data_IF_298504715919
#
_entry.id   IF_298504715919
#
_cell.length_a   1.000
_cell.length_b   1.000
_cell.length_c   1.000
_cell.angle_alpha   90.00
_cell.angle_beta   90.00
_cell.angle_gamma   90.00
#
_symmetry.space_group_name_H-M   'P 1'
#
loop_
_entity.id
_entity.type
_entity.pdbx_description
1 polymer ?
#
# COMPACT_ATOMS: atom_id res chain seq x y z
N UNK A 1 -6.88 24.16 26.07
CA UNK A 1 -6.98 24.89 27.42
C UNK A 1 -8.15 26.47 27.02
N UNK A 2 -8.87 27.10 27.73
CA UNK A 2 -9.29 28.35 27.79
C UNK A 2 -10.31 28.20 28.91
N UNK A 3 -10.42 29.24 29.81
CA UNK A 3 -11.01 29.43 30.68
C UNK A 3 -11.74 30.75 30.99
N UNK A 4 -13.00 31.08 30.42
CA UNK A 4 -13.90 32.10 30.28
C UNK A 4 -14.77 32.37 31.56
N UNK A 5 -14.72 33.43 32.82
CA UNK A 5 -15.12 33.33 33.74
C UNK A 5 -16.32 34.58 34.32
N UNK A 6 -17.35 34.70 33.74
CA UNK A 6 -17.87 35.94 34.17
C UNK A 6 -19.26 35.58 35.40
N UNK A 7 -19.12 37.04 36.14
CA UNK A 7 -19.88 36.93 36.97
C UNK A 7 -21.43 37.26 36.60
N UNK A 8 -22.17 37.28 37.69
CA UNK A 8 -23.56 37.55 37.99
C UNK A 8 -23.37 37.69 39.45
N UNK A 9 -24.99 38.22 40.05
CA UNK A 9 -24.42 38.88 41.65
C UNK A 9 -26.15 39.29 41.67
N UNK A 10 -26.83 38.35 42.77
CA UNK A 10 -27.83 38.94 43.52
C UNK A 10 -27.84 38.04 44.72
N UNK A 11 -27.52 38.13 45.70
CA UNK A 11 -28.08 39.32 47.06
C UNK A 11 -29.62 38.99 47.66
N UNK A 12 -29.55 38.61 48.71
CA UNK A 12 -30.85 38.71 49.74
C UNK A 12 -31.83 37.85 49.72
N UNK A 13 -32.12 37.40 50.03
CA UNK A 13 -32.96 37.68 51.90
C UNK A 13 -32.42 36.49 53.10
N UNK A 14 -32.68 36.95 54.43
CA UNK A 14 -31.95 36.45 55.63
C UNK A 14 -32.71 36.33 56.60
N UNK A 15 -33.64 35.64 56.90
CA UNK A 15 -34.79 35.56 57.65
C UNK A 15 -34.19 35.29 59.01
N UNK A 16 -34.88 36.07 59.88
CA UNK A 16 -34.54 35.88 61.03
C UNK A 16 -35.51 34.61 62.44
N UNK A 17 -34.40 34.16 63.42
CA UNK A 17 -35.22 33.28 63.80
C UNK A 17 -35.03 33.92 65.52
N UNK A 18 -36.32 34.71 65.65
CA UNK A 18 -36.49 35.46 66.92
C UNK A 18 -37.00 34.11 68.24
N UNK A 19 -36.07 34.39 69.39
CA UNK A 19 -36.60 33.83 70.27
C UNK A 19 -36.93 34.12 71.85
N UNK A 20 -38.22 34.75 72.19
CA UNK A 20 -38.71 35.49 73.19
C UNK A 20 -40.41 34.82 73.04
N UNK A 21 -41.25 34.96 74.62
CA UNK A 21 -40.52 34.99 76.00
C UNK A 21 -41.57 34.32 76.52
N UNK A 22 -41.90 33.49 77.64
CA UNK A 22 -42.92 33.01 77.93
C UNK A 22 -42.90 34.23 79.66
N UNK A 23 -44.35 34.57 79.66
CA UNK A 23 -44.37 35.23 81.29
C UNK A 23 -45.66 36.06 80.98
N UNK A 24 -46.75 35.47 82.23
CA UNK A 24 -47.57 36.39 83.04
C UNK A 24 -48.43 37.32 82.42
N UNK A 25 -49.67 37.49 83.21
CA UNK A 25 -50.82 38.18 83.34
C UNK A 25 -52.28 38.28 82.48
N UNK A 26 -53.26 37.46 82.35
CA UNK A 26 -54.63 37.66 83.04
C UNK A 26 -55.25 36.50 83.16
N UNK A 27 -55.42 36.44 84.53
CA UNK A 27 -56.67 37.01 85.63
C UNK A 27 -58.17 37.08 84.55
N UNK A 28 -58.88 35.95 85.60
CA UNK A 28 -60.20 35.86 85.62
C UNK A 28 -61.23 37.18 85.67
N UNK A 29 -62.46 37.37 85.34
CA UNK A 29 -63.62 38.03 85.60
C UNK A 29 -64.52 36.97 85.75
N UNK A 30 -65.25 36.48 87.28
CA UNK A 30 -66.67 35.36 87.24
C UNK A 30 -67.42 36.56 87.81
N UNK A 31 -68.81 36.43 87.25
CA UNK A 31 -70.02 36.61 87.82
C UNK A 31 -70.49 36.37 88.65
N UNK A 32 -70.54 37.79 89.86
CA UNK A 32 -71.71 37.68 91.16
C UNK A 32 -71.99 39.15 90.88
N UNK A 33 -73.44 39.31 90.56
CA UNK A 33 -74.92 38.83 91.51
C UNK A 33 -74.87 39.16 93.35
N UNK A 34 -75.31 40.71 93.43
CA UNK A 34 -75.80 40.68 94.88
C UNK A 34 -77.27 41.98 94.27
N UNK A 35 -78.28 41.24 94.14
CA UNK A 35 -79.69 42.28 94.63
C UNK A 35 -80.03 41.34 96.02
N UNK A 36 -80.48 42.28 97.00
CA UNK A 36 -81.60 42.42 97.58
C UNK A 36 -81.76 43.26 98.65
N UNK A 37 -82.53 43.79 98.84
CA UNK A 37 -83.20 44.47 100.04
C UNK A 37 -82.90 44.96 101.75
N UNK A 38 -82.85 46.35 101.61
CA UNK A 38 -83.82 46.39 103.04
C UNK A 38 -84.42 47.93 102.88
N UNK A 39 -85.41 48.21 103.95
CA UNK A 39 -86.42 49.47 103.93
C UNK A 39 -86.40 49.20 105.07
N UNK A 40 -87.58 50.40 105.72
CA UNK A 40 -87.85 50.98 106.71
C UNK A 40 -86.66 51.54 107.87
N UNK A 41 -86.99 52.58 108.77
CA UNK A 41 -87.91 53.35 109.29
C UNK A 41 -87.01 54.11 110.55
N UNK A 42 -88.40 54.97 111.14
CA UNK A 42 -88.07 55.92 112.41
C UNK A 42 -86.99 56.77 112.62
N UNK A 43 -87.17 58.04 112.79
CA UNK A 43 -87.90 58.67 113.45
C UNK A 43 -86.92 59.57 114.68
N UNK A 44 -87.12 60.83 114.52
CA UNK A 44 -86.62 61.97 115.86
C UNK A 44 -87.11 61.54 117.55
N UNK A 45 -85.67 62.37 117.81
CA UNK A 45 -85.66 62.69 119.60
C UNK A 45 -87.15 63.57 119.91
N UNK A 46 -87.12 63.00 121.53
CA UNK A 46 -88.57 63.54 122.31
C UNK A 46 -88.34 64.63 122.66
N UNK A 47 -88.80 65.80 122.70
CA UNK A 47 -89.56 66.82 123.79
C UNK A 47 -90.64 67.34 123.34
N UNK A 48 -91.75 67.38 124.55
CA UNK A 48 -92.88 67.97 124.16
C UNK A 48 -93.00 68.85 125.62
N UNK A 49 -93.54 70.12 125.43
CA UNK A 49 -94.40 70.62 126.12
C UNK A 49 -94.89 72.30 125.60
N UNK A 50 -96.32 72.72 125.63
CA UNK A 50 -96.80 72.90 126.53
C UNK A 50 -98.59 72.87 125.82
N UNK A 51 -99.67 72.70 126.74
CA UNK A 51 -100.98 73.33 126.71
C UNK A 51 -102.48 73.54 125.97
N UNK A 52 -102.88 72.67 126.37
CA UNK A 52 -104.26 73.38 125.93
C UNK A 52 -105.54 72.83 126.97
N UNK A 53 -106.55 73.58 127.13
CA UNK A 53 -107.65 73.61 128.14
C UNK A 53 -108.93 73.05 127.52
N UNK A 54 -109.92 73.37 128.72
CA UNK A 54 -111.25 72.84 129.08
C UNK A 54 -111.66 71.46 128.60
N UNK A 55 -112.83 70.73 129.55
CA UNK A 55 -113.71 71.39 130.17
C UNK A 55 -114.23 71.00 131.56
N UNK A 56 -115.35 71.05 132.37
CA UNK A 56 -116.55 71.43 131.83
C UNK A 56 -117.55 71.83 132.87
N UNK A 57 -118.36 72.22 133.35
CA UNK A 57 -119.95 72.64 134.09
C UNK A 57 -120.61 71.83 134.76
N UNK A 58 -121.12 72.63 135.92
CA UNK A 58 -122.44 71.90 136.49
C UNK A 58 -122.64 72.91 138.02
N UNK A 59 -123.84 73.47 138.50
CA UNK A 59 -124.83 73.64 139.52
C UNK A 59 -124.34 72.61 140.90
N UNK A 60 -124.97 73.17 141.99
CA UNK A 60 -126.06 73.68 142.36
C UNK A 60 -125.91 74.53 143.87
N UNK A 61 -127.01 75.14 144.49
CA UNK A 61 -127.67 75.30 145.94
C UNK A 61 -127.24 76.02 147.37
N UNK A 62 -127.22 77.03 147.33
CA UNK A 62 -128.15 77.61 148.67
C UNK A 62 -126.94 77.39 150.02
N UNK A 63 -127.54 78.43 150.99
CA UNK A 63 -127.50 78.31 152.54
C UNK A 63 -127.03 79.64 153.49
N UNK A 64 -128.01 80.04 153.94
CA UNK A 64 -128.02 81.50 154.61
C UNK A 64 -127.45 81.51 155.98
N UNK A 65 -127.16 82.21 156.86
CA UNK A 65 -127.66 83.47 157.03
C UNK A 65 -127.17 84.77 158.12
N UNK A 66 -127.41 86.01 157.62
CA UNK A 66 -127.32 87.01 159.27
C UNK A 66 -127.71 88.21 159.04
N UNK A 67 -128.05 88.95 159.77
CA UNK A 67 -128.70 89.91 159.78
C UNK A 67 -129.83 91.02 159.29
N UNK A 68 -130.52 92.14 160.01
CA UNK A 68 -131.81 92.54 159.54
C UNK A 68 -131.59 93.92 159.96
N UNK A 69 -133.17 94.35 158.44
CA UNK A 69 -133.96 95.49 158.66
C UNK A 69 -133.13 96.72 158.29
N UNK A 70 -133.53 97.75 157.24
CA UNK A 70 -134.79 98.00 156.73
C UNK A 70 -134.90 99.03 155.93
N UNK A 71 -135.13 99.23 154.83
CA UNK A 71 -136.42 100.02 154.12
C UNK A 71 -136.30 101.22 153.83
N UNK A 72 -135.84 101.74 152.74
CA UNK A 72 -136.19 103.12 151.57
C UNK A 72 -135.39 103.32 150.39
N UNK A 73 -135.96 102.70 149.38
CA UNK A 73 -134.50 102.43 148.34
C UNK A 73 -135.29 101.86 146.92
N UNK A 74 -136.33 102.53 146.91
CA UNK A 74 -137.32 101.90 145.39
C UNK A 74 -137.04 102.85 144.23
N UNK A 75 -136.38 104.14 144.32
CA UNK A 75 -136.09 105.07 142.85
C UNK A 75 -135.09 104.75 142.12
N UNK A 76 -133.50 104.71 142.87
CA UNK A 76 -132.78 104.26 142.40
C UNK A 76 -132.45 103.60 141.37
N UNK A 77 -133.05 102.28 141.53
CA UNK A 77 -132.81 101.02 140.80
C UNK A 77 -133.66 100.93 139.42
N UNK A 78 -134.30 102.31 138.87
CA UNK A 78 -134.50 102.32 137.49
C UNK A 78 -133.79 103.12 136.55
N UNK A 79 -132.85 104.04 137.06
CA UNK A 79 -131.97 104.64 136.37
C UNK A 79 -130.85 103.41 136.00
N UNK A 80 -130.53 102.56 136.98
CA UNK A 80 -129.66 101.53 136.81
C UNK A 80 -130.00 100.14 135.91
N UNK A 81 -131.16 100.24 134.92
CA UNK A 81 -131.70 99.32 134.26
C UNK A 81 -131.34 99.70 132.95
N UNK A 82 -131.70 100.85 132.80
CA UNK A 82 -131.36 101.53 130.97
C UNK A 82 -129.81 101.68 130.63
N UNK A 83 -128.99 102.20 131.72
CA UNK A 83 -127.88 102.17 131.52
C UNK A 83 -127.33 100.59 130.91
N UNK A 84 -127.74 99.75 131.81
CA UNK A 84 -127.64 98.48 131.34
C UNK A 84 -127.36 97.97 129.99
N UNK A 85 -128.55 98.32 129.50
CA UNK A 85 -128.91 98.04 128.33
C UNK A 85 -128.18 98.12 127.05
N UNK A 86 -128.18 99.99 127.05
CA UNK A 86 -127.29 100.45 126.19
C UNK A 86 -125.43 99.60 126.34
N UNK A 87 -125.33 99.63 127.24
CA UNK A 87 -124.24 98.84 127.39
C UNK A 87 -123.65 97.32 126.95
N UNK A 88 -125.11 96.70 127.10
CA UNK A 88 -124.83 95.85 126.99
C UNK A 88 -125.48 95.37 124.92
N UNK A 89 -125.56 96.36 124.58
CA UNK A 89 -126.00 96.40 122.69
C UNK A 89 -124.89 96.51 122.30
N UNK A 90 -123.80 97.44 122.76
CA UNK A 90 -122.42 98.37 122.60
C UNK A 90 -121.72 97.11 122.57
N UNK A 91 -122.32 96.38 123.58
CA UNK A 91 -121.05 95.06 124.02
C UNK A 91 -121.48 93.83 122.67
N UNK A 92 -122.78 93.47 122.22
CA UNK A 92 -123.26 92.65 121.57
C UNK A 92 -122.06 93.01 120.06
N UNK A 93 -122.85 94.23 119.83
CA UNK A 93 -122.47 94.96 118.38
C UNK A 93 -121.26 94.75 118.25
N UNK A 94 -120.26 94.97 119.29
CA UNK A 94 -118.28 94.76 119.63
C UNK A 94 -118.17 92.97 119.64
N UNK A 95 -118.65 92.54 120.24
CA UNK A 95 -118.65 90.51 120.36
C UNK A 95 -119.06 90.19 118.54
N UNK A 96 -119.76 90.69 117.85
CA UNK A 96 -120.32 90.66 116.31
C UNK A 96 -119.29 90.84 115.39
N UNK A 97 -118.58 92.21 116.19
CA UNK A 97 -117.65 92.49 115.22
C UNK A 97 -116.61 91.80 115.30
N UNK A 98 -116.02 91.10 116.61
CA UNK A 98 -115.00 90.41 116.88
C UNK A 98 -115.15 88.93 116.52
N UNK A 99 -116.67 88.22 116.44
CA UNK A 99 -116.77 87.31 115.85
C UNK A 99 -116.49 86.98 114.15
N UNK A 100 -117.21 88.37 113.56
CA UNK A 100 -116.74 88.36 112.18
C UNK A 100 -115.41 88.74 111.94
N UNK A 101 -114.43 89.34 112.26
CA UNK A 101 -112.99 89.48 112.44
C UNK A 101 -112.34 88.30 113.05
N UNK A 102 -112.68 87.37 113.79
CA UNK A 102 -111.79 86.17 114.38
C UNK A 102 -112.52 85.16 112.51
N UNK A 103 -113.76 84.78 112.46
CA UNK A 103 -113.98 84.30 111.58
C UNK A 103 -113.43 84.46 109.97
N UNK A 104 -113.21 85.62 109.56
CA UNK A 104 -112.27 86.35 108.77
C UNK A 104 -110.93 86.14 108.98
N UNK A 105 -110.33 85.82 110.23
CA UNK A 105 -108.91 85.48 110.28
C UNK A 105 -108.88 83.76 110.36
N UNK A 106 -109.52 83.41 110.49
CA UNK A 106 -109.70 81.76 110.75
C UNK A 106 -110.09 81.64 108.86
N UNK A 107 -111.04 81.84 108.00
CA UNK A 107 -110.77 81.99 106.65
C UNK A 107 -108.95 82.74 106.10
N UNK A 108 -108.65 83.55 106.60
CA UNK A 108 -107.08 84.26 106.12
C UNK A 108 -106.23 82.99 106.45
N UNK A 109 -106.47 82.67 107.94
CA UNK A 109 -105.77 81.12 108.18
C UNK A 109 -105.38 79.93 107.47
N UNK A 110 -106.87 79.27 106.83
CA UNK A 110 -107.23 78.73 106.31
C UNK A 110 -106.56 78.63 104.74
N UNK A 111 -106.76 79.87 104.21
CA UNK A 111 -106.54 80.60 102.86
C UNK A 111 -104.75 80.45 103.20
N UNK A 112 -104.45 81.09 103.92
CA UNK A 112 -102.55 80.77 103.99
C UNK A 112 -102.11 79.52 104.16
N UNK A 113 -102.84 78.42 104.69
CA UNK A 113 -102.49 76.94 105.13
C UNK A 113 -103.05 76.41 103.73
N UNK A 114 -104.09 76.41 103.12
CA UNK A 114 -103.99 76.02 101.58
C UNK A 114 -103.06 76.58 100.77
N UNK A 115 -102.56 77.90 100.91
CA UNK A 115 -101.72 78.29 100.06
C UNK A 115 -100.41 77.75 100.21
N UNK A 116 -100.05 77.05 101.66
CA UNK A 116 -98.65 76.08 101.60
C UNK A 116 -98.90 75.01 101.73
N UNK A 117 -100.19 74.28 101.21
CA UNK A 117 -100.32 73.20 100.75
C UNK A 117 -100.23 73.28 99.34
N UNK A 118 -100.55 74.45 98.46
CA UNK A 118 -100.38 74.51 97.34
C UNK A 118 -99.37 74.63 96.46
N UNK A 119 -98.33 75.22 97.59
CA UNK A 119 -96.73 75.86 97.01
C UNK A 119 -95.78 74.02 97.43
N UNK A 120 -96.44 73.25 98.72
CA UNK A 120 -95.87 72.25 98.61
C UNK A 120 -95.90 70.64 97.62
N UNK A 121 -97.44 71.16 97.33
CA UNK A 121 -97.97 70.56 95.95
C UNK A 121 -97.24 70.77 94.77
N UNK A 122 -97.09 72.34 94.65
CA UNK A 122 -95.93 72.74 93.63
C UNK A 122 -94.66 72.12 93.70
N UNK A 123 -94.05 72.25 94.87
CA UNK A 123 -92.67 71.77 95.18
C UNK A 123 -92.71 69.83 95.14
N UNK A 124 -93.48 69.28 95.29
CA UNK A 124 -93.30 67.72 95.02
C UNK A 124 -93.53 68.03 93.58
N UNK A 125 -94.23 68.11 92.86
CA UNK A 125 -94.72 68.11 91.38
C UNK A 125 -93.62 68.98 90.62
N UNK A 126 -92.41 69.84 90.87
CA UNK A 126 -91.44 69.91 90.30
C UNK A 126 -90.20 69.17 90.55
N UNK A 127 -90.26 68.75 92.08
CA UNK A 127 -89.48 67.44 92.04
C UNK A 127 -89.63 66.50 91.62
N UNK A 128 -90.89 66.29 91.50
CA UNK A 128 -91.51 64.93 90.62
C UNK A 128 -91.45 64.81 88.94
N UNK A 129 -91.06 66.09 88.27
CA UNK A 129 -91.12 66.81 87.16
C UNK A 129 -89.70 66.26 86.69
N UNK A 130 -88.93 66.91 87.78
CA UNK A 130 -87.19 66.93 87.76
C UNK A 130 -87.05 65.28 87.67
N UNK A 131 -87.24 64.73 88.56
CA UNK A 131 -87.01 62.97 88.90
C UNK A 131 -87.63 62.39 87.28
N UNK A 132 -88.63 62.71 86.79
CA UNK A 132 -89.18 61.97 85.54
C UNK A 132 -87.97 62.75 84.47
N UNK A 133 -87.59 63.77 84.50
CA UNK A 133 -86.87 64.14 83.40
C UNK A 133 -85.28 63.72 83.64
N UNK A 134 -84.95 63.69 85.28
CA UNK A 134 -83.60 62.81 84.89
C UNK A 134 -83.50 61.32 84.43
N UNK A 135 -85.07 60.73 84.95
CA UNK A 135 -85.61 59.30 84.70
C UNK A 135 -85.27 59.17 82.80
N UNK A 136 -85.90 60.56 82.62
CA UNK A 136 -86.31 59.61 80.53
C UNK A 136 -84.65 60.37 80.18
N UNK A 137 -84.03 61.07 80.84
CA UNK A 137 -82.72 61.13 80.67
C UNK A 137 -81.63 60.16 80.27
N UNK A 138 -82.19 59.42 81.65
CA UNK A 138 -81.14 57.77 81.15
C UNK A 138 -81.90 57.13 80.43
N UNK A 139 -83.12 56.96 80.69
CA UNK A 139 -83.51 55.93 80.03
C UNK A 139 -83.43 56.37 78.29
N UNK A 140 -82.91 57.64 77.88
CA UNK A 140 -82.49 57.71 76.61
C UNK A 140 -80.92 57.42 76.50
N UNK A 141 -80.08 57.89 77.60
CA UNK A 141 -78.84 57.23 77.43
C UNK A 141 -78.21 55.78 77.31
N UNK A 142 -79.52 55.07 77.64
CA UNK A 142 -79.85 53.54 78.23
C UNK A 142 -79.91 52.97 76.91
N UNK A 143 -81.40 53.60 76.38
CA UNK A 143 -81.19 53.26 74.34
C UNK A 143 -80.44 53.64 73.59
N UNK A 144 -79.47 54.56 73.73
CA UNK A 144 -78.31 54.97 72.66
C UNK A 144 -77.32 54.16 73.19
N UNK A 145 -77.35 53.34 74.58
CA UNK A 145 -76.23 52.53 74.72
C UNK A 145 -76.52 51.16 73.99
N UNK A 146 -77.93 50.56 74.96
CA UNK A 146 -78.90 49.72 73.90
C UNK A 146 -78.15 49.32 71.95
N UNK A 147 -78.60 50.93 71.73
CA UNK A 147 -78.41 50.72 70.15
C UNK A 147 -77.39 50.81 69.87
N UNK A 148 -76.08 51.18 70.46
CA UNK A 148 -74.55 51.07 70.09
C UNK A 148 -74.04 49.70 70.27
N UNK A 149 -74.47 48.88 71.37
CA UNK A 149 -74.46 47.50 71.65
C UNK A 149 -74.95 46.91 70.53
N UNK A 150 -76.12 46.83 70.11
CA UNK A 150 -76.97 46.15 68.91
C UNK A 150 -76.01 46.48 67.70
N UNK A 151 -75.69 47.68 67.40
CA UNK A 151 -74.78 47.73 66.30
C UNK A 151 -73.28 47.24 66.32
N UNK A 152 -72.64 47.30 67.15
CA UNK A 152 -71.69 46.38 67.60
C UNK A 152 -71.84 45.23 67.64
N UNK A 153 -72.51 44.57 68.21
CA UNK A 153 -72.64 42.88 67.97
C UNK A 153 -72.95 42.69 66.48
N UNK A 154 -74.08 43.51 66.11
CA UNK A 154 -74.32 42.99 64.27
C UNK A 154 -72.86 43.21 63.52
N UNK A 155 -72.14 43.85 64.12
CA UNK A 155 -70.90 43.96 63.29
C UNK A 155 -69.95 43.09 63.43
N UNK A 156 -69.78 42.57 64.48
CA UNK A 156 -69.19 41.81 65.22
C UNK A 156 -69.48 40.07 65.06
N UNK A 157 -70.93 39.95 64.28
CA UNK A 157 -71.49 38.88 64.14
C UNK A 157 -71.33 38.71 62.42
N UNK A 158 -71.38 39.76 61.51
CA UNK A 158 -70.80 39.89 60.53
C UNK A 158 -69.55 39.91 59.82
N UNK A 159 -68.69 39.88 60.78
CA UNK A 159 -66.99 39.45 61.24
C UNK A 159 -66.73 38.38 61.37
N UNK A 160 -67.38 37.80 62.40
CA UNK A 160 -67.37 36.42 62.65
C UNK A 160 -67.87 35.58 61.28
N UNK A 161 -68.88 35.69 60.58
CA UNK A 161 -69.22 35.31 59.54
C UNK A 161 -68.24 35.23 58.09
N UNK A 162 -67.77 36.58 58.05
CA UNK A 162 -66.81 36.90 57.30
C UNK A 162 -65.67 35.70 57.32
N UNK A 163 -65.55 35.69 58.75
CA UNK A 163 -63.96 35.05 59.13
C UNK A 163 -64.27 33.35 59.01
N UNK A 164 -65.14 33.14 59.32
CA UNK A 164 -66.02 31.62 59.06
C UNK A 164 -65.88 31.29 57.93
N UNK A 165 -66.82 31.80 56.77
CA UNK A 165 -66.42 32.25 55.76
C UNK A 165 -64.79 31.77 55.02
N UNK A 166 -63.82 33.03 55.36
CA UNK A 166 -62.72 32.46 54.83
C UNK A 166 -62.25 32.10 55.24
N UNK A 167 -62.17 30.85 56.35
CA UNK A 167 -61.25 30.12 57.58
C UNK A 167 -62.06 28.64 56.77
N UNK A 168 -63.48 28.59 55.74
CA UNK A 168 -64.21 27.76 55.30
C UNK A 168 -63.14 27.19 53.85
N UNK A 169 -63.19 28.82 53.29
CA UNK A 169 -62.86 28.75 52.36
C UNK A 169 -60.89 28.31 52.14
N UNK A 170 -59.89 28.78 53.08
CA UNK A 170 -58.87 28.29 53.41
C UNK A 170 -58.62 27.14 53.43
N UNK A 171 -59.41 25.82 54.49
CA UNK A 171 -59.50 24.65 54.43
C UNK A 171 -59.72 24.03 53.35
N UNK A 172 -59.90 24.49 52.37
CA UNK A 172 -60.94 23.80 51.33
C UNK A 172 -59.81 24.22 50.29
N UNK A 173 -58.79 25.13 50.28
CA UNK A 173 -57.31 25.19 49.35
C UNK A 173 -56.46 24.85 49.98
N UNK A 174 -55.99 24.69 51.32
CA UNK A 174 -55.62 23.81 51.97
C UNK A 174 -55.94 22.23 51.71
N UNK A 175 -57.09 21.36 51.77
CA UNK A 175 -57.18 20.32 51.34
C UNK A 175 -57.07 20.25 49.61
N UNK A 176 -57.29 21.19 48.76
CA UNK A 176 -56.62 20.67 47.12
C UNK A 176 -55.40 20.90 47.38
N UNK A 177 -54.52 21.94 47.78
CA UNK A 177 -53.22 21.47 48.10
C UNK A 177 -52.69 20.31 48.68
N UNK A 178 -53.18 19.80 49.33
CA UNK A 178 -52.37 18.30 50.38
C UNK A 178 -52.82 17.18 49.00
N UNK A 179 -53.31 17.26 48.35
CA UNK A 179 -54.68 16.19 47.17
C UNK A 179 -53.35 16.58 46.10
N UNK A 180 -53.16 17.70 45.57
CA UNK A 180 -52.01 17.68 44.17
C UNK A 180 -50.85 17.77 44.66
N UNK A 181 -50.05 18.18 46.34
CA UNK A 181 -48.97 17.37 46.42
C UNK A 181 -48.84 15.64 46.74
N UNK A 182 -50.03 15.24 47.06
CA UNK A 182 -49.99 13.70 46.88
C UNK A 182 -49.95 13.42 45.76
N UNK A 183 -50.46 13.67 44.59
CA UNK A 183 -50.73 13.48 43.52
C UNK A 183 -49.15 13.54 42.82
N UNK A 184 -48.73 14.74 43.00
CA UNK A 184 -47.49 14.88 42.43
C UNK A 184 -45.96 14.24 43.14
N UNK A 185 -46.88 13.92 44.52
CA UNK A 185 -45.68 13.01 45.13
C UNK A 185 -45.76 11.25 44.27
N UNK A 186 -46.78 11.11 44.18
CA UNK A 186 -47.16 9.31 43.71
C UNK A 186 -46.25 9.93 42.10
N UNK A 187 -46.58 10.86 41.47
CA UNK A 187 -45.87 10.37 40.27
C UNK A 187 -44.56 11.24 40.54
N UNK A 188 -44.32 11.76 41.20
CA UNK A 188 -42.80 11.69 41.45
C UNK A 188 -41.85 10.46 41.75
N UNK A 189 -42.97 9.76 42.70
CA UNK A 189 -42.07 8.30 43.33
C UNK A 189 -42.51 7.44 41.95
N UNK A 190 -43.32 7.25 41.68
CA UNK A 190 -43.53 6.21 39.74
C UNK A 190 -42.24 6.74 39.18
N UNK A 191 -42.03 8.12 39.02
CA UNK A 191 -40.96 8.37 37.93
C UNK A 191 -39.37 7.86 38.27
N UNK A 192 -39.47 8.12 39.31
CA UNK A 192 -38.10 7.55 40.30
C UNK A 192 -37.94 6.29 40.31
N UNK A 193 -39.07 5.29 40.39
CA UNK A 193 -39.09 4.19 40.14
C UNK A 193 -38.62 3.73 38.86
N UNK A 194 -39.50 4.25 37.82
CA UNK A 194 -39.30 4.03 36.44
C UNK A 194 -37.61 4.36 36.16
N UNK A 195 -37.05 5.44 37.14
CA UNK A 195 -35.37 5.73 36.36
C UNK A 195 -34.74 5.02 37.07
N UNK A 196 -35.19 3.97 38.68
CA UNK A 196 -34.24 3.33 39.22
C UNK A 196 -34.37 1.90 38.27
N UNK A 197 -35.49 1.49 37.73
CA UNK A 197 -35.53 0.28 36.90
C UNK A 197 -34.73 0.98 35.32
N UNK A 198 -34.62 1.91 34.98
CA UNK A 198 -33.70 2.14 33.86
C UNK A 198 -32.27 2.00 34.22
N UNK A 199 -31.71 2.43 35.38
CA UNK A 199 -30.70 3.16 35.79
C UNK A 199 -30.20 1.35 36.28
N UNK A 200 -30.68 0.28 36.28
CA UNK A 200 -30.69 -1.21 36.80
C UNK A 200 -30.45 -2.04 35.21
N UNK A 201 -31.35 -1.44 34.59
CA UNK A 201 -31.07 -2.21 32.87
C UNK A 201 -29.82 -1.95 32.51
N UNK A 202 -29.38 -0.15 32.26
CA UNK A 202 -28.21 0.23 31.89
C UNK A 202 -27.11 -0.28 32.66
N UNK A 203 -27.07 -0.68 33.89
CA UNK A 203 -25.62 -1.26 34.36
C UNK A 203 -25.85 -2.35 34.03
N UNK A 204 -26.96 -3.42 33.85
CA UNK A 204 -26.72 -4.74 33.46
C UNK A 204 -26.01 -4.67 32.00
N UNK A 205 -26.39 -3.52 31.16
CA UNK A 205 -25.96 -3.56 29.66
C UNK A 205 -24.88 -3.09 29.84
N UNK A 206 -24.49 -2.49 30.55
CA UNK A 206 -22.67 -1.70 30.83
C UNK A 206 -22.05 -2.94 31.08
N UNK A 207 -22.73 -3.88 32.43
CA UNK A 207 -22.02 -5.04 32.57
C UNK A 207 -21.47 -5.68 31.69
N UNK A 208 -22.53 -6.14 31.04
CA UNK A 208 -22.24 -7.43 29.39
C UNK A 208 -21.16 -6.92 28.22
N UNK A 209 -21.38 -5.02 28.30
CA UNK A 209 -20.64 -4.35 27.02
C UNK A 209 -18.82 -4.89 27.52
N UNK A 210 -19.28 -4.92 29.23
CA UNK A 210 -17.59 -4.79 29.72
C UNK A 210 -17.15 -5.94 29.44
N UNK A 211 -18.11 -7.43 29.45
CA UNK A 211 -17.58 -8.55 29.66
C UNK A 211 -17.43 -8.95 27.95
N UNK A 212 -17.78 -8.68 26.72
CA UNK A 212 -17.70 -8.75 25.91
C UNK A 212 -16.27 -7.73 25.38
N UNK A 213 -16.29 -6.77 26.06
CA UNK A 213 -14.63 -5.90 25.71
C UNK A 213 -13.65 -6.74 26.78
N UNK A 214 -13.82 -7.59 27.49
CA UNK A 214 -12.59 -8.06 28.20
C UNK A 214 -12.46 -10.00 27.28
N UNK A 215 -13.40 -9.88 27.05
CA UNK A 215 -13.27 -11.22 25.88
C UNK A 215 -12.78 -11.20 24.88
N UNK A 216 -13.27 -10.14 23.60
CA UNK A 216 -12.67 -9.29 22.30
C UNK A 216 -11.28 -8.98 22.62
N UNK A 217 -10.83 -8.16 24.43
CA UNK A 217 -9.58 -8.38 24.74
C UNK A 217 -8.45 -9.39 25.20
N UNK A 218 -9.28 -10.48 25.30
CA UNK A 218 -8.20 -11.92 25.40
C UNK A 218 -8.41 -12.45 24.06
N UNK A 219 -9.01 -12.35 23.19
CA UNK A 219 -8.84 -12.64 21.54
C UNK A 219 -8.15 -11.77 21.16
N UNK A 220 -7.71 -10.75 21.07
CA UNK A 220 -6.75 -10.00 20.36
C UNK A 220 -5.51 -9.86 21.21
N UNK A 221 -4.99 -10.24 22.52
CA UNK A 221 -4.29 -11.25 22.88
C UNK A 221 -3.28 -12.15 22.17
N UNK A 222 -4.94 -12.88 22.00
CA UNK A 222 -4.50 -14.39 21.78
C UNK A 222 -3.70 -14.22 20.08
N UNK A 223 -4.54 -13.52 19.42
CA UNK A 223 -3.92 -13.20 17.98
C UNK A 223 -2.65 -12.68 17.73
N UNK A 224 -2.46 -11.89 18.79
CA UNK A 224 -0.90 -11.13 19.08
C UNK A 224 0.17 -12.31 19.18
N UNK A 225 0.03 -13.15 20.12
CA UNK A 225 0.61 -14.64 20.69
C UNK A 225 0.83 -15.05 19.52
N UNK A 226 -0.30 -15.57 18.56
CA UNK A 226 -0.02 -16.14 17.13
C UNK A 226 0.57 -15.72 15.91
N UNK A 227 0.64 -13.82 16.02
CA UNK A 227 0.97 -13.29 15.57
C UNK A 227 2.92 -13.33 15.83
N UNK A 228 2.98 -13.31 17.15
CA UNK A 228 5.08 -13.08 17.40
C UNK A 228 5.38 -14.70 17.20
N UNK A 229 4.32 -15.82 17.46
CA UNK A 229 4.75 -17.09 16.72
C UNK A 229 5.21 -17.50 15.15
N UNK A 230 4.13 -16.53 14.36
CA UNK A 230 3.70 -16.53 13.00
C UNK A 230 5.33 -16.19 13.01
N UNK A 231 5.30 -14.73 12.86
CA UNK A 231 7.10 -13.96 12.56
C UNK A 231 7.89 -14.84 13.04
N UNK A 232 7.96 -15.32 14.50
CA UNK A 232 9.29 -16.35 14.91
C UNK A 232 9.60 -17.42 13.61
N UNK A 233 8.69 -17.81 13.23
CA UNK A 233 8.49 -18.97 12.00
C UNK A 233 9.03 -18.62 10.75
N UNK A 234 8.52 -17.07 11.10
CA UNK A 234 8.73 -17.09 9.47
C UNK A 234 10.40 -16.59 9.49
N UNK A 235 10.91 -15.45 10.56
CA UNK A 235 12.42 -15.09 10.72
C UNK A 235 13.32 -17.10 10.29
N UNK A 236 13.18 -17.63 11.22
CA UNK A 236 13.85 -18.99 11.11
C UNK A 236 13.40 -19.76 9.80
N UNK A 237 12.65 -19.42 9.20
CA UNK A 237 12.46 -19.75 8.02
C UNK A 237 13.35 -18.70 6.51
N UNK A 238 13.35 -17.37 7.05
CA UNK A 238 14.15 -16.67 6.18
C UNK A 238 15.54 -17.12 6.36
N UNK A 239 16.26 -17.34 7.79
CA UNK A 239 17.35 -17.62 7.78
C UNK A 239 17.71 -19.13 7.65
N UNK A 240 16.63 -19.64 7.16
CA UNK A 240 17.43 -20.74 6.81
C UNK A 240 17.24 -20.90 4.98
N UNK A 241 16.76 -19.97 4.38
CA UNK A 241 16.22 -20.09 2.87
C UNK A 241 18.15 -19.00 2.92
N UNK A 242 18.27 -18.10 3.68
CA UNK A 242 19.55 -17.67 3.59
C UNK A 242 20.88 -18.33 3.37
N UNK A 243 20.70 -19.24 4.45
CA UNK A 243 22.04 -20.48 4.49
C UNK A 243 21.91 -21.38 3.40
N UNK A 244 20.53 -21.62 3.01
CA UNK A 244 20.90 -22.79 1.87
C UNK A 244 21.06 -21.69 0.37
N UNK A 245 20.72 -20.67 0.82
CA UNK A 245 21.20 -19.87 -0.84
C UNK A 245 22.93 -19.55 -0.34
N UNK A 246 23.25 -19.66 0.57
CA UNK A 246 24.73 -19.30 0.53
C UNK A 246 25.18 -20.45 -0.08
N UNK A 247 25.09 -21.80 1.12
CA UNK A 247 25.04 -23.46 0.44
C UNK A 247 25.06 -23.32 -1.09
N UNK A 248 24.06 -22.78 -1.80
CA UNK A 248 23.79 -23.77 -3.03
C UNK A 248 24.70 -21.89 -4.02
N UNK A 249 25.17 -20.98 -3.90
CA UNK A 249 26.03 -19.93 -4.24
C UNK A 249 27.28 -20.54 -3.81
N UNK A 250 27.76 -21.20 -2.88
CA UNK A 250 29.15 -22.18 -2.46
C UNK A 250 29.12 -23.38 -3.62
N UNK A 251 28.53 -24.27 -3.32
CA UNK A 251 28.50 -25.36 -4.51
C UNK A 251 28.30 -24.53 -6.22
N UNK A 252 27.37 -24.03 -6.57
CA UNK A 252 27.79 -22.72 -7.60
C UNK A 252 29.12 -22.32 -7.90
N UNK A 253 29.69 -21.54 -7.16
CA UNK A 253 31.35 -21.52 -7.24
C UNK A 253 32.03 -22.28 -7.11
N UNK A 254 32.04 -23.66 -6.95
CA UNK A 254 32.59 -25.21 -6.99
C UNK A 254 32.59 -25.66 -8.42
N UNK A 255 31.22 -25.87 -8.61
CA UNK A 255 30.79 -26.31 -9.88
C UNK A 255 31.75 -25.57 -11.23
N UNK A 256 31.58 -23.85 -11.30
CA UNK A 256 31.90 -23.43 -11.99
C UNK A 256 33.73 -23.62 -11.74
N UNK A 257 34.23 -23.32 -10.88
CA UNK A 257 35.67 -23.53 -10.78
C UNK A 257 36.33 -24.71 -11.09
N UNK A 258 35.23 -25.94 -11.31
CA UNK A 258 35.70 -27.71 -11.75
C UNK A 258 35.46 -27.49 -13.30
N UNK A 259 34.04 -26.66 -14.15
CA UNK A 259 33.80 -26.41 -15.06
C UNK A 259 35.17 -25.86 -16.01
N UNK A 260 35.57 -24.57 -15.56
CA UNK A 260 36.76 -23.94 -15.48
C UNK A 260 38.01 -24.82 -15.95
N UNK A 261 38.35 -25.83 -14.90
CA UNK A 261 39.74 -26.94 -14.72
C UNK A 261 39.18 -27.54 -16.33
N UNK A 262 37.82 -27.93 -16.19
CA UNK A 262 37.81 -28.93 -17.58
C UNK A 262 37.96 -28.71 -18.96
N UNK A 263 37.11 -27.63 -19.12
CA UNK A 263 37.52 -26.80 -19.76
C UNK A 263 38.78 -26.03 -20.18
N UNK A 264 39.08 -25.90 -19.39
CA UNK A 264 41.16 -25.79 -19.64
C UNK A 264 41.86 -27.23 -19.99
N UNK A 265 41.44 -27.79 -19.18
CA UNK A 265 42.29 -29.65 -19.94
C UNK A 265 41.59 -30.14 -21.03
N UNK A 266 40.79 -29.66 -21.70
CA UNK A 266 39.98 -29.91 -23.16
C UNK A 266 41.21 -29.06 -24.27
N UNK A 267 41.21 -27.59 -23.53
CA UNK A 267 41.99 -27.02 -24.51
C UNK A 267 43.53 -27.51 -24.33
N UNK A 268 43.90 -27.77 -23.27
CA UNK A 268 45.24 -28.71 -23.66
C UNK A 268 45.75 -29.78 -23.96
N UNK A 269 44.22 -30.49 -24.31
CA UNK A 269 44.10 -32.09 -24.60
C UNK A 269 44.02 -31.88 -26.09
N UNK A 270 42.92 -30.98 -26.74
CA UNK A 270 42.92 -29.82 -27.92
C UNK A 270 44.39 -29.60 -28.94
N UNK A 271 45.35 -29.00 -27.79
CA UNK A 271 46.34 -28.49 -28.77
C UNK A 271 47.32 -29.19 -28.69
N UNK A 272 47.19 -30.68 -27.99
CA UNK A 272 48.70 -31.36 -27.94
C UNK A 272 47.82 -32.26 -29.00
N UNK A 273 46.51 -32.39 -29.67
CA UNK A 273 45.79 -33.39 -30.48
C UNK A 273 46.48 -32.75 -31.54
N UNK A 274 46.32 -31.37 -32.12
CA UNK A 274 46.85 -30.75 -32.91
C UNK A 274 48.48 -30.32 -33.26
N UNK A 275 49.02 -30.35 -31.88
CA UNK A 275 50.89 -30.93 -32.37
C UNK A 275 50.74 -32.08 -32.91
N UNK A 276 50.27 -33.06 -31.95
CA UNK A 276 50.18 -34.75 -32.74
C UNK A 276 49.69 -34.97 -34.20
N UNK A 277 48.63 -34.36 -34.62
CA UNK A 277 48.11 -34.29 -35.78
C UNK A 277 49.37 -33.22 -36.97
N UNK A 278 49.83 -32.68 -36.17
CA UNK A 278 50.58 -32.08 -37.35
C UNK A 278 52.22 -32.63 -37.42
N UNK A 279 52.81 -33.37 -36.60
CA UNK A 279 54.20 -33.83 -36.21
C UNK A 279 53.53 -35.33 -37.13
N UNK A 280 52.83 -35.63 -36.76
CA UNK A 280 51.99 -37.16 -38.06
C UNK A 280 51.62 -36.77 -39.48
N UNK A 281 51.40 -35.39 -39.54
CA UNK A 281 51.42 -35.10 -40.94
C UNK A 281 53.03 -34.66 -41.67
N UNK A 282 53.97 -34.43 -40.75
CA UNK A 282 55.29 -33.85 -41.46
C UNK A 282 56.01 -35.61 -41.32
N UNK A 283 55.30 -36.42 -40.64
CA UNK A 283 56.04 -37.56 -40.68
C UNK A 283 55.19 -38.46 -41.63
N UNK A 284 54.13 -37.85 -42.36
CA UNK A 284 53.73 -38.46 -43.53
C UNK A 284 54.35 -38.19 -44.06
N UNK A 285 54.63 -36.55 -45.09
CA UNK A 285 54.96 -36.14 -46.10
C UNK A 285 56.91 -36.27 -45.71
N UNK A 286 57.56 -36.73 -45.08
CA UNK A 286 58.87 -37.01 -44.89
C UNK A 286 58.90 -38.94 -45.04
N UNK A 287 58.37 -39.93 -44.75
CA UNK A 287 57.45 -41.01 -45.42
C UNK A 287 57.37 -40.93 -46.99
N UNK A 288 56.79 -39.97 -47.39
CA UNK A 288 56.38 -39.47 -48.70
C UNK A 288 57.76 -39.56 -49.60
N UNK A 289 58.29 -38.53 -48.95
CA UNK A 289 60.07 -38.35 -49.92
C UNK A 289 60.72 -39.24 -49.36
N UNK A 290 60.52 -40.11 -48.24
CA UNK A 290 61.85 -41.48 -48.38
C UNK A 290 61.32 -42.38 -49.37
N UNK A 291 60.01 -42.31 -50.22
CA UNK A 291 59.51 -43.12 -50.57
C UNK A 291 59.92 -42.51 -51.96
N UNK A 292 59.51 -41.83 -52.57
CA UNK A 292 59.99 -40.85 -53.72
C UNK A 292 61.66 -41.61 -53.50
N UNK A 293 62.20 -40.97 -53.44
CA UNK A 293 63.80 -40.88 -52.88
C UNK A 293 63.96 -42.44 -53.62
N UNK A 294 63.37 -43.30 -52.67
CA UNK A 294 63.73 -45.09 -52.85
C UNK A 294 63.27 -45.61 -54.44
N UNK A 295 62.32 -45.02 -54.44
CA UNK A 295 61.74 -45.61 -55.79
C UNK A 295 62.42 -44.56 -57.23
N UNK A 296 62.84 -43.53 -56.85
CA UNK A 296 64.39 -42.95 -57.46
C UNK A 296 65.37 -44.11 -57.43
N UNK A 297 65.90 -44.63 -56.46
CA UNK A 297 66.83 -44.95 -56.12
C UNK A 297 65.96 -46.51 -56.83
N UNK A 298 65.26 -47.28 -56.82
CA UNK A 298 65.10 -48.32 -57.61
C UNK A 298 64.87 -48.77 -58.68
N UNK A 299 64.65 -47.15 -59.81
CA UNK A 299 64.75 -46.82 -61.05
C UNK A 299 66.10 -46.54 -61.38
N UNK A 300 67.04 -46.57 -60.79
CA UNK A 300 68.46 -46.02 -60.73
C UNK A 300 69.36 -47.38 -60.44
N UNK A 301 68.65 -48.15 -59.72
CA UNK A 301 69.15 -49.94 -59.82
C UNK A 301 68.42 -50.62 -60.74
N UNK A 302 67.33 -49.89 -61.48
CA UNK A 302 67.00 -51.19 -62.69
C UNK A 302 67.35 -50.13 -64.09
N UNK A 303 67.73 -48.73 -64.29
CA UNK A 303 68.75 -48.55 -65.21
C UNK A 303 70.22 -49.14 -65.08
N UNK A 304 71.00 -49.51 -64.32
CA UNK A 304 71.75 -49.75 -63.60
C UNK A 304 71.98 -51.34 -64.12
N UNK A 305 70.95 -51.73 -64.01
CA UNK A 305 70.89 -53.67 -64.41
C UNK A 305 70.72 -54.00 -65.91
N UNK A 306 69.73 -52.85 -66.28
CA UNK A 306 69.65 -52.16 -68.12
C UNK A 306 71.35 -52.25 -68.46
N UNK A 307 72.03 -51.69 -68.17
CA UNK A 307 73.52 -51.49 -68.29
C UNK A 307 74.21 -52.54 -68.19
N UNK A 308 73.94 -53.13 -67.02
CA UNK A 308 74.66 -54.60 -66.30
C UNK A 308 74.62 -55.83 -67.91
N UNK A 309 73.23 -55.35 -68.14
CA UNK A 309 72.54 -56.30 -69.26
C UNK A 309 73.44 -56.27 -70.58
N UNK A 310 73.58 -54.86 -71.00
CA UNK A 310 74.34 -54.12 -71.95
C UNK A 310 75.50 -54.86 -72.04
N UNK A 311 76.38 -55.00 -70.55
CA UNK A 311 78.02 -55.24 -70.48
C UNK A 311 78.74 -56.62 -71.64
N UNK A 312 77.54 -57.90 -71.34
CA UNK A 312 77.89 -58.78 -71.99
C UNK A 312 77.53 -59.46 -73.42
N UNK A 313 76.59 -58.04 -74.24
CA UNK A 313 76.23 -57.82 -75.07
C UNK A 313 77.47 -56.97 -76.02
N UNK A 314 78.08 -55.88 -75.39
CA UNK A 314 79.03 -55.85 -75.23
C UNK A 314 80.24 -55.94 -75.84
N UNK A 315 80.28 -57.01 -74.58
CA UNK A 315 81.96 -58.43 -74.80
C UNK A 315 81.57 -59.23 -75.78
N UNK A 316 79.95 -59.25 -76.15
CA UNK A 316 79.68 -60.27 -77.50
C UNK A 316 80.67 -59.26 -78.58
N UNK A 317 79.77 -58.34 -78.87
CA UNK A 317 80.72 -56.88 -79.97
C UNK A 317 81.69 -57.15 -80.10
N UNK A 318 83.02 -57.20 -78.86
CA UNK A 318 84.20 -57.28 -78.80
C UNK A 318 84.54 -58.22 -79.12
N UNK A 319 84.00 -59.63 -78.71
CA UNK A 319 84.36 -61.07 -79.46
C UNK A 319 84.33 -60.94 -80.55
N UNK A 320 83.28 -60.85 -81.02
CA UNK A 320 82.95 -60.81 -82.70
C UNK A 320 83.78 -59.57 -83.42
N UNK A 321 84.20 -58.36 -83.05
CA UNK A 321 85.14 -57.64 -83.50
C UNK A 321 86.66 -58.31 -83.16
N UNK A 322 87.05 -59.04 -82.32
CA UNK A 322 88.11 -59.48 -82.26
C UNK A 322 88.24 -61.15 -82.95
N UNK A 323 87.12 -61.25 -83.24
CA UNK A 323 87.01 -62.77 -84.63
C UNK A 323 86.97 -62.04 -85.62
N UNK A 324 86.69 -61.26 -86.50
CA UNK A 324 86.67 -60.61 -87.36
C UNK A 324 88.33 -59.61 -87.50
N UNK A 325 88.78 -59.37 -86.49
CA UNK A 325 90.11 -59.04 -86.44
C UNK A 325 90.72 -59.99 -86.70
N UNK A 326 90.92 -61.46 -86.09
CA UNK A 326 91.38 -62.73 -86.10
C UNK A 326 91.38 -62.93 -88.02
N UNK A 327 90.00 -62.70 -88.70
CA UNK A 327 89.91 -63.01 -90.10
C UNK A 327 90.70 -62.24 -90.70
N UNK A 328 90.65 -60.98 -90.65
CA UNK A 328 91.03 -59.68 -91.81
C UNK A 328 93.07 -59.69 -91.59
N UNK A 329 93.58 -60.22 -90.13
CA UNK A 329 94.63 -61.00 -90.02
C UNK A 329 94.85 -61.85 -90.69
N UNK A 330 94.22 -62.90 -90.69
CA UNK A 330 94.57 -64.10 -91.52
C UNK A 330 94.23 -64.02 -92.71
N UNK A 331 93.22 -63.07 -93.67
CA UNK A 331 93.49 -62.12 -94.83
C UNK A 331 94.73 -61.80 -95.30
N UNK A 332 95.43 -61.02 -94.50
CA UNK A 332 96.51 -60.04 -94.29
C UNK A 332 97.40 -61.46 -94.51
N UNK A 333 97.84 -62.45 -94.15
CA UNK A 333 98.74 -63.41 -94.27
C UNK A 333 98.57 -63.93 -95.24
N UNK A 334 97.35 -64.37 -95.86
CA UNK A 334 97.02 -65.36 -96.68
C UNK A 334 97.72 -64.68 -98.06
N UNK A 335 97.24 -63.13 -98.43
CA UNK A 335 97.47 -62.08 -98.85
C UNK A 335 98.97 -62.32 -99.44
N UNK A 336 99.55 -61.88 -98.05
CA UNK A 336 101.23 -62.06 -98.08
C UNK A 336 101.48 -63.14 -98.58
N UNK A 337 101.19 -64.39 -98.39
CA UNK A 337 101.14 -65.58 -99.16
C UNK A 337 101.14 -65.74 -100.89
N UNK A 338 100.17 -65.15 -101.22
CA UNK A 338 99.78 -64.63 -102.70
C UNK A 338 100.69 -64.12 -103.55
N UNK A 339 101.22 -62.53 -102.69
CA UNK A 339 102.30 -61.80 -102.97
C UNK A 339 103.53 -62.16 -103.04
N UNK A 340 103.88 -63.58 -102.08
CA UNK A 340 105.26 -63.88 -102.08
C UNK A 340 105.15 -65.31 -103.39
N UNK A 341 103.96 -65.54 -103.24
CA UNK A 341 103.70 -66.79 -104.83
C UNK A 341 103.61 -65.77 -106.01
N UNK A 342 103.43 -64.60 -105.99
CA UNK A 342 103.38 -64.04 -107.21
C UNK A 342 104.64 -63.85 -107.74
N UNK A 343 105.62 -63.15 -106.61
CA UNK A 343 107.02 -62.65 -107.26
C UNK A 343 107.44 -63.82 -106.93
N UNK A 344 106.99 -65.27 -106.48
CA UNK A 344 108.45 -65.89 -106.73
C UNK A 344 107.89 -66.77 -108.98
N UNK A 345 106.74 -67.01 -108.75
CA UNK A 345 106.24 -67.20 -110.01
C UNK A 345 106.13 -66.26 -111.22
N UNK A 346 106.65 -65.10 -111.23
CA UNK A 346 107.21 -63.83 -112.09
C UNK A 346 108.68 -63.83 -112.01
N UNK A 347 109.19 -64.66 -111.68
CA UNK A 347 110.50 -64.64 -111.26
C UNK A 347 111.20 -66.08 -111.84
N UNK A 348 110.14 -67.03 -112.38
CA UNK A 348 110.32 -68.38 -113.26
C UNK A 348 110.16 -67.85 -114.94
N UNK A 349 108.71 -67.02 -115.15
CA UNK A 349 108.54 -66.42 -116.07
C UNK A 349 108.80 -65.89 -117.31
N UNK A 350 110.69 -65.91 -117.61
CA UNK A 350 111.50 -65.15 -117.67
C UNK A 350 112.59 -66.25 -118.58
N UNK A 351 111.74 -67.43 -118.94
CA UNK A 351 112.58 -68.35 -119.10
C UNK A 351 112.37 -69.16 -120.37
N UNK A 352 112.54 -68.50 -121.50
CA UNK A 352 112.56 -68.77 -123.49
C UNK A 352 111.06 -69.88 -123.58
N UNK A 353 111.53 -70.10 -125.23
CA UNK A 353 110.21 -70.30 -125.54
C UNK A 353 110.08 -71.53 -127.00
N UNK A 354 108.94 -72.04 -126.97
CA UNK A 354 109.07 -72.58 -128.72
C UNK A 354 109.68 -73.51 -128.96
N UNK A 355 109.30 -74.52 -130.26
CA UNK A 355 108.65 -75.01 -130.13
C UNK A 355 108.80 -76.73 -130.98
N UNK A 356 108.15 -77.79 -131.13
CA UNK A 356 108.78 -78.81 -131.81
C UNK A 356 107.43 -79.53 -132.89
N UNK A 357 107.62 -80.20 -133.37
CA UNK A 357 106.27 -80.82 -134.40
C UNK A 357 106.44 -82.05 -134.27
N UNK A 358 105.96 -83.36 -134.61
CA UNK A 358 105.71 -84.30 -134.41
C UNK A 358 106.33 -85.36 -136.09
N UNK A 359 107.04 -86.73 -136.01
CA UNK A 359 107.72 -87.53 -136.20
C UNK A 359 106.82 -88.66 -136.87
N UNK A 360 105.64 -88.70 -136.79
CA UNK A 360 104.52 -89.65 -137.17
C UNK A 360 103.69 -88.86 -138.27
N UNK A 361 103.35 -87.43 -138.27
CA UNK A 361 103.00 -86.82 -139.29
C UNK A 361 103.91 -86.87 -140.65
N UNK A 362 105.27 -86.69 -140.42
CA UNK A 362 106.24 -87.05 -141.74
C UNK A 362 105.83 -88.80 -142.07
N UNK A 363 105.79 -89.29 -141.22
CA UNK A 363 106.30 -90.79 -141.68
C UNK A 363 104.78 -91.23 -142.80
N UNK A 364 103.59 -90.50 -142.63
CA UNK A 364 102.51 -91.08 -142.96
C UNK A 364 102.67 -90.22 -144.80
N UNK A 365 102.60 -89.25 -144.44
CA UNK A 365 103.08 -88.26 -145.78
C UNK A 365 104.21 -88.97 -146.85
N UNK A 366 105.17 -89.61 -146.35
CA UNK A 366 106.19 -90.15 -147.07
C UNK A 366 106.16 -91.38 -147.50
N UNK A 367 104.84 -92.55 -146.88
CA UNK A 367 104.43 -93.32 -147.72
C UNK A 367 103.47 -93.41 -148.67
N UNK A 368 103.12 -92.53 -149.01
CA UNK A 368 101.85 -91.73 -149.87
C UNK A 368 102.62 -91.41 -150.93
N UNK A 369 103.39 -90.38 -150.95
CA UNK A 369 104.52 -90.47 -152.02
C UNK A 369 104.83 -91.79 -153.41
N UNK A 370 105.18 -92.62 -152.41
CA UNK A 370 106.32 -94.10 -152.69
C UNK A 370 104.66 -94.72 -153.71
N UNK A 371 103.99 -94.78 -153.44
CA UNK A 371 102.09 -95.36 -153.65
C UNK A 371 101.78 -95.19 -155.47
N UNK A 372 102.33 -93.82 -156.04
CA UNK A 372 102.04 -93.11 -157.31
C UNK A 372 103.20 -94.00 -158.65
N UNK A 373 102.16 -94.15 -159.21
CA UNK A 373 103.10 -95.06 -160.49
C UNK A 373 104.15 -93.77 -161.17
N UNK A 374 105.13 -94.52 -161.89
CA UNK A 374 105.68 -93.08 -162.98
C UNK A 374 104.94 -92.65 -163.90
N UNK A 375 104.49 -91.52 -164.02
CA UNK A 375 103.68 -90.88 -165.18
C UNK A 375 102.66 -89.72 -165.05
N UNK A 376 102.30 -90.06 -163.72
CA UNK A 376 100.74 -89.39 -162.97
C UNK A 376 101.25 -88.04 -162.64
N UNK A 377 100.81 -86.89 -162.96
CA UNK A 377 100.87 -85.64 -163.31
C UNK A 377 100.54 -85.38 -161.21
N UNK A 378 99.40 -86.18 -160.85
CA UNK A 378 99.59 -85.80 -159.18
C UNK A 378 100.43 -85.79 -158.24
N UNK A 379 101.45 -86.39 -159.06
CA UNK A 379 102.76 -87.18 -158.01
C UNK A 379 103.65 -85.38 -158.52
N UNK A 380 103.35 -84.67 -158.96
CA UNK A 380 103.89 -83.35 -158.69
C UNK A 380 103.24 -82.33 -157.77
N UNK A 381 101.81 -82.87 -157.46
CA UNK A 381 100.94 -81.58 -156.64
C UNK A 381 101.21 -82.49 -155.02
N UNK A 382 101.34 -83.75 -155.15
CA UNK A 382 101.71 -84.12 -153.98
C UNK A 382 102.95 -83.24 -153.43
N UNK A 383 103.77 -83.53 -154.55
CA UNK A 383 105.13 -83.18 -153.87
C UNK A 383 105.41 -81.20 -153.55
N UNK A 384 104.59 -80.51 -154.21
CA UNK A 384 103.79 -79.13 -154.02
C UNK A 384 103.31 -79.07 -152.53
N UNK A 385 102.78 -80.21 -152.24
CA UNK A 385 102.31 -80.03 -150.56
C UNK A 385 102.89 -80.75 -149.91
N UNK A 386 104.03 -81.29 -149.66
CA UNK A 386 104.79 -81.90 -149.08
C UNK A 386 106.14 -80.49 -148.98
N UNK A 387 106.77 -79.69 -149.90
CA UNK A 387 107.23 -78.30 -149.66
C UNK A 387 106.88 -77.35 -148.79
N UNK A 388 104.97 -77.39 -148.89
CA UNK A 388 104.69 -76.31 -148.49
C UNK A 388 104.30 -77.21 -146.50
N UNK A 389 104.01 -78.23 -146.21
CA UNK A 389 104.15 -78.62 -144.89
C UNK A 389 105.44 -78.70 -144.22
N UNK A 390 106.79 -78.95 -144.52
CA UNK A 390 107.86 -79.49 -144.15
C UNK A 390 108.82 -78.10 -144.13
N UNK A 391 108.02 -76.97 -144.59
CA UNK A 391 108.57 -75.87 -144.90
C UNK A 391 110.08 -75.67 -145.67
N UNK A 392 109.82 -76.22 -147.17
CA UNK A 392 111.00 -76.42 -147.51
C UNK A 392 112.12 -75.48 -147.96
N UNK A 393 113.01 -74.92 -147.53
CA UNK A 393 114.02 -73.85 -147.99
C UNK A 393 114.04 -74.03 -149.47
N UNK A 394 114.59 -72.64 -150.07
CA UNK A 394 114.04 -72.38 -151.63
C UNK A 394 115.03 -73.62 -152.17
N UNK A 395 116.41 -73.58 -151.89
CA UNK A 395 117.65 -74.60 -152.03
C UNK A 395 116.88 -76.15 -152.46
N UNK A 396 116.38 -76.88 -151.41
CA UNK A 396 115.67 -78.17 -150.87
C UNK A 396 114.39 -77.83 -152.10
N UNK A 397 113.39 -76.89 -152.76
CA UNK A 397 112.65 -77.02 -153.74
C UNK A 397 113.14 -76.88 -154.71
N UNK A 398 114.48 -76.38 -154.98
CA UNK A 398 115.51 -76.56 -156.08
C UNK A 398 115.97 -78.25 -156.24
N UNK A 399 116.06 -78.40 -155.48
CA UNK A 399 117.02 -79.97 -155.05
C UNK A 399 115.30 -81.06 -155.73
N UNK A 400 114.84 -80.78 -155.68
CA UNK A 400 113.29 -81.79 -155.53
C UNK A 400 112.64 -81.16 -156.87
N UNK A 401 113.17 -79.88 -157.40
CA UNK A 401 112.48 -79.97 -159.05
C UNK A 401 110.85 -78.85 -159.12
N UNK A 402 110.87 -78.02 -158.19
CA UNK A 402 109.61 -77.20 -157.65
C UNK A 402 109.89 -75.35 -157.74
N UNK A 403 110.36 -74.77 -157.39
CA UNK A 403 110.18 -73.37 -157.27
C UNK A 403 111.62 -72.38 -157.32
N UNK A 404 111.41 -70.49 -157.66
CA UNK A 404 112.36 -69.94 -157.23
C UNK A 404 112.15 -68.63 -156.96
N UNK A 405 111.80 -68.14 -155.36
CA UNK A 405 112.43 -66.78 -154.36
C UNK A 405 110.98 -65.99 -154.20
N UNK A 406 111.80 -65.34 -153.08
CA UNK A 406 110.35 -64.02 -152.39
C UNK A 406 110.82 -63.60 -150.47
N UNK A 407 110.18 -62.27 -150.28
CA UNK A 407 110.20 -61.88 -149.01
C UNK A 407 109.42 -61.13 -147.98
N UNK A 408 109.92 -59.57 -147.19
CA UNK A 408 109.20 -58.91 -145.55
C UNK A 408 108.90 -57.46 -145.49
N UNK A 409 108.08 -57.09 -144.47
CA UNK A 409 107.58 -55.92 -143.74
C UNK A 409 107.09 -55.58 -142.61
N UNK A 410 107.00 -54.14 -141.87
CA UNK A 410 106.39 -54.08 -140.28
C UNK A 410 106.20 -52.78 -139.62
N UNK A 411 105.51 -52.41 -138.82
CA UNK A 411 104.71 -51.12 -137.78
C UNK A 411 104.64 -50.97 -136.45
N UNK A 412 103.89 -50.05 -136.08
CA UNK A 412 103.66 -49.70 -134.13
C UNK A 412 103.18 -48.31 -133.73
N UNK A 413 102.57 -47.66 -132.71
CA UNK A 413 102.24 -47.79 -131.04
C UNK A 413 102.18 -46.36 -130.24
N UNK A 414 101.14 -46.54 -128.79
CA UNK A 414 101.55 -45.66 -127.74
C UNK A 414 100.49 -44.68 -126.84
N UNK A 415 100.64 -44.32 -125.72
CA UNK A 415 100.15 -43.19 -124.66
C UNK A 415 99.05 -42.93 -123.93
N UNK A 416 99.33 -42.09 -122.76
CA UNK A 416 97.92 -41.64 -121.94
C UNK A 416 98.20 -40.32 -120.84
N UNK A 417 97.31 -39.38 -120.28
CA UNK A 417 97.27 -38.34 -119.15
C UNK A 417 96.29 -37.11 -118.60
N UNK A 418 96.17 -37.45 -117.58
CA UNK A 418 95.57 -35.84 -116.31
C UNK A 418 93.98 -34.83 -117.01
N UNK A 419 93.54 -34.25 -116.05
CA UNK A 419 93.19 -33.19 -115.35
C UNK A 419 91.46 -32.33 -115.94
N UNK A 420 91.23 -31.92 -115.17
CA UNK A 420 90.18 -31.31 -115.61
C UNK A 420 88.60 -31.07 -115.03
N UNK A 421 87.76 -30.49 -114.10
CA UNK A 421 87.23 -29.09 -114.46
C UNK A 421 86.56 -28.39 -113.27
N UNK A 422 85.63 -27.06 -113.29
CA UNK A 422 85.33 -26.62 -112.85
C UNK A 422 84.44 -25.60 -113.27
N UNK A 423 83.16 -24.67 -112.79
CA UNK A 423 82.29 -24.60 -111.19
C UNK A 423 81.17 -24.19 -111.34
N UNK A 424 80.26 -23.56 -110.39
CA UNK A 424 80.76 -23.15 -109.42
C UNK A 424 79.40 -22.68 -108.16
N UNK A 425 79.69 -22.85 -106.75
CA UNK A 425 79.39 -22.39 -105.97
C UNK A 425 77.87 -22.53 -105.20
N UNK A 426 77.73 -23.26 -103.95
CA UNK A 426 77.01 -23.24 -102.79
C UNK A 426 75.41 -23.89 -102.64
N UNK A 427 75.19 -24.98 -102.18
CA UNK A 427 74.12 -25.19 -100.93
C UNK A 427 74.52 -25.06 -100.00
N UNK A 428 73.53 -25.07 -99.48
CA UNK A 428 73.79 -25.79 -97.28
C UNK A 428 71.68 -25.68 -97.04
N UNK A 429 71.42 -26.63 -96.41
CA UNK A 429 70.47 -26.55 -95.84
C UNK A 429 70.66 -26.38 -93.95
N UNK A 430 69.76 -25.77 -93.57
CA UNK A 430 70.01 -25.16 -92.12
C UNK A 430 70.00 -26.49 -91.24
N UNK A 431 70.89 -26.68 -90.28
CA UNK A 431 70.96 -28.30 -89.61
C UNK A 431 70.42 -27.89 -88.28
N UNK A 432 70.32 -28.40 -87.57
CA UNK A 432 69.90 -28.79 -85.87
C UNK A 432 70.70 -27.79 -84.61
N UNK A 433 72.11 -27.75 -85.08
CA UNK A 433 73.31 -26.94 -84.70
C UNK A 433 72.89 -25.15 -84.33
N UNK A 434 72.32 -24.95 -85.67
CA UNK A 434 71.99 -23.56 -85.93
C UNK A 434 70.68 -23.12 -85.11
N UNK A 435 69.84 -23.88 -84.97
CA UNK A 435 68.58 -23.88 -84.30
C UNK A 435 68.90 -23.93 -82.56
N UNK A 436 70.18 -24.80 -82.20
CA UNK A 436 70.83 -24.84 -80.65
C UNK A 436 71.79 -23.69 -80.36
N UNK A 437 72.12 -22.98 -81.02
CA UNK A 437 72.98 -21.84 -80.94
C UNK A 437 72.11 -20.54 -80.76
N UNK A 438 71.00 -20.51 -81.50
CA UNK A 438 69.74 -19.47 -81.67
C UNK A 438 69.01 -19.32 -80.10
N UNK A 439 68.76 -20.99 -79.51
CA UNK A 439 68.40 -21.04 -78.38
C UNK A 439 69.44 -20.59 -77.55
N UNK A 440 70.73 -21.10 -77.31
CA UNK A 440 71.81 -20.44 -76.32
C UNK A 440 71.83 -19.20 -76.35
N UNK A 441 71.81 -18.19 -77.85
CA UNK A 441 71.43 -16.55 -77.88
C UNK A 441 70.77 -16.04 -76.95
N UNK A 442 69.84 -16.99 -77.80
CA UNK A 442 68.44 -16.48 -76.57
C UNK A 442 68.23 -16.56 -74.93
N UNK A 443 68.60 -17.87 -74.91
CA UNK A 443 69.08 -18.15 -73.30
C UNK A 443 69.88 -17.03 -72.58
N UNK A 444 71.13 -16.70 -73.53
CA UNK A 444 72.57 -16.13 -72.24
C UNK A 444 71.82 -14.41 -72.76
N UNK A 445 71.41 -14.08 -73.80
CA UNK A 445 70.78 -12.27 -73.51
C UNK A 445 69.65 -12.42 -72.89
N UNK A 446 68.97 -13.43 -72.34
CA UNK A 446 67.53 -13.13 -71.44
C UNK A 446 67.95 -12.96 -69.80
N UNK A 447 69.00 -11.47 -69.17
CA UNK A 447 68.96 -11.41 -68.17
C UNK A 447 69.11 -9.43 -68.37
N UNK A 448 67.98 -9.19 -68.52
CA UNK A 448 67.21 -7.64 -67.73
C UNK A 448 65.67 -7.67 -68.10
#
# INVERSE_FOLDING_TARGET
MAKNKKKSKSTVDNTPRIEASEKDENQEIEHEEQDEQQNEEEEDDVDSVQNADSAEMKEETNGTANGSHSSSDSDLQKLLSDTIKERDEFKSSYDNLLSKLSSMRSVFAKMKESETELEQVKEKLTSVEASNQTLVNENTKLKESNAKLTEQSTSLNYECDKLSTSLTQLRRELQLKEETLSDDKYNLENANSRLTKKIGELKLEFQELKLVNDETNMEVKNQIVTLEELQSKLKLKDDQIASLQDEANLKRSEFTASERKLTQQLKERDAEIETIKSERQALVTEISDLKSKLEGKDTEVLSMKTDLEKIPTLEYDINNKQLLIGKLRHEAVILNEHLTKSLTMLKQQSGSPNNTIDKELISNVVVSFLQFPRGDPKKYEALQLISALLAWDESKKVAAGLSQGGHVIQGSGTAAGQAGAQGDKIPIRESFVSLWTDFLEKESSGTK
#
